data_IF_736958775120
#
_entry.id   IF_736958775120
#
_cell.length_a   1.000
_cell.length_b   1.000
_cell.length_c   1.000
_cell.angle_alpha   90.00
_cell.angle_beta   90.00
_cell.angle_gamma   90.00
#
_symmetry.space_group_name_H-M   'P 1'
#
loop_
_entity.id
_entity.type
_entity.pdbx_description
1 polymer ?
#
# COMPACT_ATOMS: atom_id res chain seq x y z
N UNK A 1 -19.42 -34.51 -3.23
CA UNK A 1 -18.58 -34.12 -2.45
C UNK A 1 -20.18 -33.89 -1.15
N UNK A 2 -19.97 -34.31 -0.04
CA UNK A 2 -21.55 -33.78 0.57
C UNK A 2 -21.15 -31.92 1.53
N UNK A 3 -22.46 -31.77 2.14
CA UNK A 3 -22.25 -30.34 2.20
C UNK A 3 -20.83 -30.16 3.26
N UNK A 4 -20.70 -31.01 4.27
CA UNK A 4 -19.60 -31.11 5.13
C UNK A 4 -18.76 -31.13 4.58
N UNK A 5 -18.03 -31.77 3.73
CA UNK A 5 -16.90 -31.65 2.86
C UNK A 5 -17.29 -30.57 2.26
N UNK A 6 -18.30 -29.56 1.38
CA UNK A 6 -17.88 -27.76 1.17
C UNK A 6 -17.24 -27.04 2.37
N UNK A 7 -18.16 -26.87 3.16
CA UNK A 7 -17.82 -26.34 4.52
C UNK A 7 -16.42 -26.50 5.04
N UNK A 8 -16.14 -27.59 4.70
CA UNK A 8 -14.56 -27.80 5.35
C UNK A 8 -13.44 -26.68 4.16
N UNK A 9 -13.83 -27.27 2.92
CA UNK A 9 -13.06 -26.42 2.00
C UNK A 9 -12.84 -24.81 2.08
N UNK A 10 -13.96 -24.78 2.31
CA UNK A 10 -14.73 -22.90 2.49
C UNK A 10 -13.78 -22.22 3.78
N UNK A 11 -13.64 -23.26 5.07
CA UNK A 11 -12.95 -23.36 6.19
C UNK A 11 -11.75 -22.78 6.24
N UNK A 12 -11.03 -24.29 5.50
CA UNK A 12 -9.56 -23.90 5.36
C UNK A 12 -8.91 -22.74 4.25
N UNK A 13 -9.98 -22.78 3.03
CA UNK A 13 -9.90 -21.52 1.91
C UNK A 13 -9.61 -19.96 2.90
N UNK A 14 -11.21 -19.80 3.85
CA UNK A 14 -10.99 -18.50 4.59
C UNK A 14 -9.95 -18.31 5.22
N UNK A 15 -9.42 -19.52 5.92
CA UNK A 15 -8.38 -19.20 6.90
C UNK A 15 -6.84 -19.37 6.22
N UNK A 16 -6.30 -19.67 5.38
CA UNK A 16 -5.60 -19.22 3.92
C UNK A 16 -5.63 -18.24 3.62
N UNK A 17 -6.51 -17.34 3.71
CA UNK A 17 -6.69 -16.25 2.93
C UNK A 17 -6.54 -15.11 4.05
N UNK A 18 -7.13 -15.51 5.58
CA UNK A 18 -7.03 -14.52 6.78
C UNK A 18 -5.30 -14.31 7.07
N UNK A 19 -4.58 -15.36 6.83
CA UNK A 19 -3.48 -15.32 7.19
C UNK A 19 -2.17 -14.57 6.11
N UNK A 20 -2.61 -14.84 5.01
CA UNK A 20 -2.02 -14.14 3.47
C UNK A 20 -2.54 -12.91 3.97
N UNK A 21 -3.48 -12.26 4.06
CA UNK A 21 -3.95 -11.21 4.16
C UNK A 21 -2.89 -10.37 5.55
N UNK A 22 -2.95 -11.22 6.47
CA UNK A 22 -1.85 -10.88 7.56
C UNK A 22 -0.76 -10.38 7.05
N UNK A 23 0.01 -11.49 6.31
CA UNK A 23 1.46 -11.13 5.66
C UNK A 23 1.37 -10.08 4.83
N UNK A 24 0.21 -9.73 4.15
CA UNK A 24 0.96 -8.88 3.27
C UNK A 24 0.22 -7.35 3.77
N UNK A 25 -0.41 -7.49 4.99
CA UNK A 25 -0.21 -5.94 5.59
C UNK A 25 0.61 -5.69 6.20
N UNK A 26 1.37 -6.49 7.24
CA UNK A 26 2.60 -6.42 7.71
C UNK A 26 3.51 -6.48 6.78
N UNK A 27 3.94 -6.41 5.54
CA UNK A 27 4.89 -6.09 4.43
C UNK A 27 4.71 -4.20 3.90
N UNK A 28 3.94 -3.95 3.78
CA UNK A 28 3.13 -2.96 3.57
C UNK A 28 3.21 -2.12 4.20
N UNK A 29 3.22 -1.93 5.64
CA UNK A 29 3.21 -1.32 6.95
C UNK A 29 4.57 -1.52 7.13
N UNK A 30 5.49 -2.38 7.22
CA UNK A 30 6.70 -2.38 7.42
C UNK A 30 7.61 -1.37 6.44
N UNK A 31 7.47 -1.48 4.78
CA UNK A 31 7.75 -0.90 3.56
C UNK A 31 7.34 0.54 4.42
N UNK A 32 6.01 0.85 4.21
CA UNK A 32 6.10 2.19 4.64
C UNK A 32 6.75 3.39 5.84
N UNK A 33 6.62 2.04 6.91
CA UNK A 33 7.82 2.50 8.12
C UNK A 33 9.20 2.91 7.72
N UNK A 34 9.38 1.87 6.80
CA UNK A 34 10.95 2.28 6.54
C UNK A 34 11.23 3.44 5.94
N UNK A 35 10.12 3.81 4.54
CA UNK A 35 10.46 4.46 3.90
C UNK A 35 9.94 5.81 4.28
N UNK A 36 9.40 5.99 5.52
CA UNK A 36 9.07 7.37 6.41
C UNK A 36 10.34 7.72 7.41
N UNK A 37 10.98 6.50 8.14
CA UNK A 37 12.29 6.52 8.50
C UNK A 37 13.51 7.21 8.14
N UNK A 38 13.84 6.74 6.69
CA UNK A 38 14.70 6.94 5.60
C UNK A 38 14.67 8.59 5.30
N UNK A 39 13.13 9.12 5.29
CA UNK A 39 13.05 10.25 4.99
C UNK A 39 12.57 11.00 6.41
N UNK A 40 13.00 10.39 7.38
CA UNK A 40 13.29 11.29 8.57
C UNK A 40 12.16 11.93 9.38
N UNK A 41 11.28 10.78 9.08
CA UNK A 41 9.95 11.27 9.90
C UNK A 41 9.72 10.49 11.52
N UNK A 42 9.38 11.25 12.45
CA UNK A 42 9.41 10.83 13.70
C UNK A 42 7.55 10.03 13.66
N UNK A 43 7.17 10.43 12.70
CA UNK A 43 5.67 9.47 12.86
C UNK A 43 5.84 7.93 12.07
N UNK A 44 6.76 7.94 11.80
CA UNK A 44 6.72 6.15 10.72
C UNK A 44 5.78 5.39 11.41
N UNK A 45 5.37 5.39 12.91
CA UNK A 45 5.13 3.95 13.40
C UNK A 45 3.01 4.39 12.95
N UNK A 46 3.32 5.49 12.55
CA UNK A 46 1.63 5.50 11.67
C UNK A 46 1.31 4.69 10.65
N UNK A 47 2.22 3.83 9.85
CA UNK A 47 2.36 2.94 9.10
C UNK A 47 1.45 1.78 9.45
N UNK A 48 1.71 1.57 10.65
CA UNK A 48 0.98 0.14 11.48
C UNK A 48 -0.47 0.53 11.41
N UNK A 49 -0.84 1.82 11.12
CA UNK A 49 -3.01 2.02 11.35
C UNK A 49 -3.36 1.89 9.96
N UNK A 50 -4.11 1.34 9.73
CA UNK A 50 -4.85 1.26 8.61
C UNK A 50 -5.33 2.62 7.73
N UNK A 51 -5.54 3.17 8.13
CA UNK A 51 -6.09 4.44 7.85
C UNK A 51 -5.03 5.69 8.12
N UNK A 52 -4.39 5.56 9.14
CA UNK A 52 -3.43 6.70 9.65
C UNK A 52 -1.96 6.46 8.30
N UNK A 53 -2.06 5.15 7.97
CA UNK A 53 -0.66 5.23 7.11
C UNK A 53 -0.85 6.04 5.81
N UNK A 54 -2.34 6.50 5.79
CA UNK A 54 -2.78 7.17 4.15
C UNK A 54 -2.39 9.11 4.80
N UNK A 55 -2.76 9.02 6.02
CA UNK A 55 -2.11 10.36 6.57
C UNK A 55 -0.42 10.53 6.88
N UNK A 56 0.10 9.45 6.93
CA UNK A 56 1.46 9.25 6.81
C UNK A 56 2.08 9.55 5.54
N UNK A 57 1.17 8.97 4.12
CA UNK A 57 1.91 8.94 2.80
C UNK A 57 1.75 10.76 2.58
N UNK A 58 0.47 11.30 3.05
CA UNK A 58 0.65 12.49 2.78
C UNK A 58 1.70 13.55 3.06
N UNK A 59 2.13 13.16 4.36
CA UNK A 59 3.32 13.10 5.36
C UNK A 59 4.22 13.48 4.48
N UNK A 60 4.74 12.06 4.55
CA UNK A 60 5.80 12.15 3.16
C UNK A 60 5.41 12.60 2.20
N UNK A 61 4.73 13.30 1.53
CA UNK A 61 4.28 13.90 0.50
C UNK A 61 4.93 15.15 0.65
N UNK A 62 5.13 15.91 1.86
CA UNK A 62 5.34 17.25 2.20
C UNK A 62 4.30 18.10 2.07
N UNK A 63 3.10 17.24 2.52
CA UNK A 63 1.50 17.92 2.78
C UNK A 63 1.44 18.09 4.27
N UNK A 64 0.34 18.82 4.72
CA UNK A 64 0.40 19.22 6.24
C UNK A 64 -0.89 17.81 6.48
N UNK A 65 -0.82 17.30 7.55
CA UNK A 65 -1.81 16.31 7.76
C UNK A 65 -3.21 16.86 7.92
N UNK A 66 -4.22 17.27 7.20
CA UNK A 66 -5.54 17.55 7.36
C UNK A 66 -5.38 16.98 6.03
N UNK A 67 -4.47 16.87 4.65
CA UNK A 67 -4.95 16.27 3.38
C UNK A 67 -5.05 14.70 3.63
N UNK A 68 -4.78 13.97 4.53
CA UNK A 68 -5.11 12.69 4.67
C UNK A 68 -6.71 12.47 4.92
N UNK A 69 -7.68 13.26 5.26
CA UNK A 69 -9.16 13.35 5.30
C UNK A 69 -9.68 13.23 3.47
N UNK A 70 -8.59 13.89 2.43
CA UNK A 70 -9.07 13.54 1.25
C UNK A 70 -9.74 11.80 0.89
N UNK A 71 -8.84 11.10 1.57
CA UNK A 71 -9.20 9.60 1.50
C UNK A 71 -11.27 9.03 1.41
N UNK A 72 -11.38 9.93 2.16
CA UNK A 72 -12.79 10.14 2.70
C UNK A 72 -14.08 9.90 1.30
N UNK A 73 -13.30 10.63 0.47
CA UNK A 73 -13.73 11.25 -1.04
C UNK A 73 -13.75 10.57 -1.97
N UNK A 74 -14.31 9.47 -2.76
CA UNK A 74 -14.29 8.78 -3.55
C UNK A 74 -13.87 8.60 -4.71
N UNK A 75 -12.77 8.28 -5.80
CA UNK A 75 -12.22 8.70 -6.69
C UNK A 75 -11.46 9.95 -6.38
N UNK A 76 -11.40 11.07 -6.02
CA UNK A 76 -10.38 11.75 -5.16
C UNK A 76 -8.89 11.50 -4.30
N UNK A 77 -9.70 10.19 -3.74
CA UNK A 77 -9.01 9.34 -2.96
C UNK A 77 -7.97 8.77 -3.27
N UNK A 78 -8.02 8.01 -4.52
CA UNK A 78 -7.31 7.43 -6.16
C UNK A 78 -6.21 8.20 -6.37
N UNK A 79 -6.63 9.73 -6.30
CA UNK A 79 -6.07 10.39 -7.81
C UNK A 79 -5.01 11.32 -6.66
N UNK A 80 -5.15 11.69 -5.28
CA UNK A 80 -4.24 12.14 -4.32
C UNK A 80 -3.50 11.01 -3.60
N UNK A 81 -3.66 9.85 -3.38
CA UNK A 81 -2.70 9.03 -2.98
C UNK A 81 -1.84 8.36 -4.25
N UNK A 82 -2.20 8.69 -5.28
CA UNK A 82 -0.92 8.37 -6.66
C UNK A 82 0.04 9.87 -6.62
N UNK A 83 -1.04 10.80 -6.30
CA UNK A 83 0.26 11.95 -6.38
C UNK A 83 0.96 12.14 -5.04
N UNK A 84 0.94 11.33 -4.05
CA UNK A 84 1.64 11.67 -3.08
C UNK A 84 2.76 10.27 -3.17
N UNK A 85 1.64 9.18 -3.33
CA UNK A 85 3.22 7.85 -3.44
C UNK A 85 3.99 8.74 -4.51
N UNK A 86 3.84 9.15 -5.90
CA UNK A 86 4.76 9.88 -6.67
C UNK A 86 5.53 10.58 -6.45
N UNK A 87 5.07 11.97 -5.15
CA UNK A 87 5.99 12.94 -4.28
C UNK A 87 7.01 11.55 -3.54
N UNK A 88 6.77 10.54 -2.74
CA UNK A 88 7.60 9.95 -2.19
C UNK A 88 8.31 9.33 -2.62
N UNK A 89 8.19 8.86 -4.15
CA UNK A 89 8.79 7.70 -4.84
C UNK A 89 10.12 8.78 -5.35
N UNK A 90 9.91 10.21 -5.42
CA UNK A 90 10.95 11.03 -6.08
C UNK A 90 11.93 11.67 -4.68
N UNK A 91 11.19 11.73 -3.53
CA UNK A 91 12.20 11.88 -2.22
C UNK A 91 12.97 10.72 -1.97
N UNK A 92 12.49 9.76 -2.15
CA UNK A 92 13.47 8.17 -2.27
C UNK A 92 14.32 8.05 -3.81
N UNK A 93 14.50 9.57 -4.60
CA UNK A 93 15.45 8.85 -5.53
C UNK A 93 15.21 7.57 -6.62
N UNK A 94 13.50 7.41 -6.29
CA UNK A 94 13.31 6.35 -7.58
C UNK A 94 12.36 7.46 -8.81
N UNK A 95 12.22 6.72 -10.06
CA UNK A 95 10.98 7.21 -10.64
C UNK A 95 9.68 7.63 -10.22
N UNK A 96 9.25 8.65 -9.97
CA UNK A 96 7.71 9.32 -9.76
C UNK A 96 6.44 8.38 -10.07
N UNK A 97 6.60 8.37 -11.55
CA UNK A 97 5.77 7.45 -12.28
C UNK A 97 5.41 6.04 -12.10
N UNK A 98 6.40 5.41 -11.67
CA UNK A 98 6.19 3.86 -10.92
C UNK A 98 5.10 3.59 -10.06
N UNK A 99 4.61 5.26 -9.25
CA UNK A 99 3.52 5.51 -8.51
C UNK A 99 2.07 5.44 -9.19
N UNK A 100 2.17 5.31 -10.68
CA UNK A 100 1.00 4.51 -11.68
C UNK A 100 1.05 3.46 -11.79
N UNK A 101 1.51 2.50 -11.56
CA UNK A 101 1.24 1.20 -11.58
C UNK A 101 0.35 0.21 -10.63
N UNK A 102 0.22 0.89 -9.65
CA UNK A 102 -1.59 0.13 -8.84
C UNK A 102 -1.96 0.66 -9.65
N UNK A 103 -2.90 1.53 -10.58
CA UNK A 103 -3.96 2.02 -11.13
C UNK A 103 -4.00 1.30 -12.13
N UNK A 104 -3.11 0.52 -12.69
CA UNK A 104 -3.76 -0.57 -13.62
C UNK A 104 -4.03 -1.85 -13.24
N UNK A 105 -4.17 -2.01 -11.43
CA UNK A 105 -5.05 -3.07 -11.22
C UNK A 105 -6.54 -2.94 -10.88
N UNK A 106 -6.88 -1.76 -11.78
CA UNK A 106 -8.34 -1.60 -11.70
C UNK A 106 -9.00 -2.12 -13.26
N UNK A 107 -8.01 -2.58 -13.89
CA UNK A 107 -8.07 -3.45 -15.71
C UNK A 107 -8.03 -4.96 -15.03
N UNK A 108 -9.29 -5.38 -14.68
CA UNK A 108 -9.48 -6.66 -14.40
C UNK A 108 -8.24 -8.01 -15.12
N UNK A 109 -8.03 -7.56 -16.04
CA UNK A 109 -7.14 -7.82 -16.89
C UNK A 109 -5.69 -8.21 -16.59
N UNK A 110 -5.27 -7.11 -15.63
CA UNK A 110 -4.00 -6.45 -15.20
C UNK A 110 -4.02 -6.63 -13.89
N UNK A 111 -5.17 -6.88 -13.01
CA UNK A 111 -5.28 -7.05 -12.10
C UNK A 111 -4.14 -7.23 -11.36
N UNK A 112 -3.84 -9.00 -11.35
CA UNK A 112 -3.17 -9.69 -10.49
C UNK A 112 -1.48 -9.34 -10.84
N UNK A 113 -1.09 -8.75 -11.95
CA UNK A 113 0.27 -8.36 -12.40
C UNK A 113 0.57 -6.95 -11.80
N UNK A 114 -0.21 -6.05 -11.79
CA UNK A 114 0.17 -4.48 -11.11
C UNK A 114 -0.02 -4.73 -9.75
N UNK A 115 -0.50 -5.26 -8.79
CA UNK A 115 -0.48 -5.80 -7.61
C UNK A 115 1.21 -6.31 -6.99
N UNK A 116 1.13 -7.54 -8.08
CA UNK A 116 2.64 -8.17 -7.50
C UNK A 116 3.42 -6.89 -8.02
N UNK A 117 3.63 -6.02 -9.46
CA UNK A 117 4.75 -5.11 -9.50
C UNK A 117 4.37 -4.20 -8.57
N UNK A 118 3.26 -3.39 -8.28
CA UNK A 118 3.35 -2.59 -7.00
C UNK A 118 3.91 -3.03 -5.62
N UNK A 119 3.73 -4.22 -5.43
CA UNK A 119 4.36 -4.58 -3.73
C UNK A 119 5.73 -5.01 -4.32
N UNK A 120 6.17 -5.01 -5.47
CA UNK A 120 7.57 -5.22 -5.94
C UNK A 120 8.71 -3.64 -5.79
N UNK A 121 7.94 -2.50 -6.56
CA UNK A 121 8.32 -1.23 -6.56
C UNK A 121 8.72 -0.83 -4.86
N UNK A 122 7.53 -0.68 -4.29
CA UNK A 122 7.27 -0.59 -2.79
C UNK A 122 8.62 -1.01 -2.37
N UNK A 123 8.68 -2.35 -2.16
CA UNK A 123 9.68 -3.37 -1.44
C UNK A 123 10.93 -2.61 -1.64
N UNK A 124 11.13 -2.02 -3.12
CA UNK A 124 12.49 -1.37 -3.54
C UNK A 124 12.31 -0.12 -3.00
N UNK A 125 11.51 0.39 -3.09
CA UNK A 125 11.12 2.04 -2.88
C UNK A 125 12.04 2.18 -1.11
N UNK A 126 11.41 1.04 -0.36
CA UNK A 126 11.65 0.89 1.00
C UNK A 126 13.23 0.76 1.45
N UNK A 127 13.78 -0.88 0.63
CA UNK A 127 15.20 -1.47 1.06
C UNK A 127 15.86 -0.60 -0.01
N UNK A 128 15.45 -1.01 -0.83
CA UNK A 128 17.19 -0.17 -1.57
C UNK A 128 17.69 0.97 -1.32
N UNK A 129 18.96 1.71 -1.73
CA UNK A 129 18.92 2.58 -1.29
C UNK A 129 19.96 2.80 -2.66
N UNK A 130 19.57 3.98 -3.57
CA UNK A 130 19.95 4.43 -4.46
C UNK A 130 20.59 5.98 -4.58
#
# INVERSE_FOLDING_TARGET
MGALGVFGLLAALGMFLFFMGIVVYVYFALALMTIAKKLGNDKAWLAWIPIANFFLLAILAEKDWPWGFLILVPLVNIVFVTIWLWKVYERRSYPGWLAIVPLLSIIPLLGYLAMLGHAIIFGFVAWSDR
#
